data_IF_937398030927
#
_entry.id   IF_937398030927
#
_cell.length_a   1.000
_cell.length_b   1.000
_cell.length_c   1.000
_cell.angle_alpha   90.00
_cell.angle_beta   90.00
_cell.angle_gamma   90.00
#
_symmetry.space_group_name_H-M   'P 1'
#
loop_
_entity.id
_entity.type
_entity.pdbx_description
1 polymer ?
#
# COMPACT_ATOMS: atom_id res chain seq x y z
N UNK A 1 35.40 5.70 75.27
CA UNK A 1 35.66 6.27 73.66
C UNK A 1 36.18 5.06 73.01
N UNK A 2 35.85 4.87 72.18
CA UNK A 2 34.14 5.07 71.11
C UNK A 2 33.63 3.70 70.43
N UNK A 3 32.91 3.24 70.78
CA UNK A 3 31.88 2.11 70.12
C UNK A 3 31.74 2.13 68.50
N UNK A 4 32.07 1.06 68.04
CA UNK A 4 32.24 0.88 66.79
C UNK A 4 30.22 0.49 65.97
N UNK A 5 29.78 1.64 65.69
CA UNK A 5 28.68 1.25 65.15
C UNK A 5 28.98 0.48 63.79
N UNK A 6 28.22 -0.49 63.20
CA UNK A 6 28.35 -1.46 62.46
C UNK A 6 27.34 -0.34 61.34
N UNK A 7 27.83 0.14 60.27
CA UNK A 7 26.91 0.50 59.52
C UNK A 7 26.32 -0.78 58.04
N UNK A 8 25.07 -1.54 58.61
CA UNK A 8 25.17 -2.01 57.30
C UNK A 8 24.44 -1.38 55.93
N UNK A 9 25.59 -1.23 54.89
CA UNK A 9 24.80 -0.50 53.32
C UNK A 9 24.38 -1.52 52.58
N UNK A 10 22.73 -1.97 53.00
CA UNK A 10 22.41 -2.11 51.86
C UNK A 10 22.57 -1.26 50.58
N UNK A 11 23.39 -2.06 49.66
CA UNK A 11 23.36 -1.25 48.43
C UNK A 11 22.09 -1.93 47.96
N UNK A 12 20.89 -1.02 47.54
CA UNK A 12 19.71 -0.82 46.62
C UNK A 12 20.40 -1.09 45.82
N UNK A 13 20.60 -2.30 44.81
CA UNK A 13 21.29 -2.54 43.53
C UNK A 13 19.37 -2.58 42.53
N UNK A 14 19.15 -0.78 42.46
CA UNK A 14 18.40 -0.80 41.44
C UNK A 14 18.76 -1.17 40.21
N UNK A 15 18.62 -2.09 39.49
CA UNK A 15 18.11 -2.83 38.03
C UNK A 15 17.74 -1.61 37.10
N UNK A 16 18.57 -0.56 37.02
CA UNK A 16 18.04 -0.14 36.10
C UNK A 16 17.51 -0.43 34.84
N UNK A 17 16.62 -0.85 34.12
CA UNK A 17 15.89 -1.16 32.93
C UNK A 17 16.73 -1.09 31.98
N UNK A 18 17.94 -1.75 31.61
CA UNK A 18 18.68 -1.51 30.20
C UNK A 18 17.50 -1.71 29.09
N UNK A 19 17.61 -0.42 28.56
CA UNK A 19 16.15 -0.44 27.73
C UNK A 19 17.40 -0.71 26.45
N UNK A 20 16.78 -1.86 25.98
CA UNK A 20 17.55 -2.99 24.95
C UNK A 20 17.23 -2.08 23.63
N UNK A 21 18.57 -1.49 23.42
CA UNK A 21 18.75 -0.43 22.00
C UNK A 21 18.56 -0.92 21.16
N UNK A 22 17.81 -0.23 20.64
CA UNK A 22 16.37 -0.27 19.20
C UNK A 22 17.33 -0.63 18.34
N UNK A 23 17.74 -1.84 17.91
CA UNK A 23 18.90 -2.08 16.44
C UNK A 23 17.91 -2.62 15.48
N UNK A 24 18.44 -1.26 14.83
CA UNK A 24 17.40 -0.90 13.41
C UNK A 24 17.73 -2.01 12.67
N UNK A 25 17.54 -1.86 11.45
CA UNK A 25 17.64 -2.79 10.16
C UNK A 25 18.90 -3.07 9.56
N UNK A 26 20.18 -3.24 10.45
CA UNK A 26 21.30 -3.66 10.39
C UNK A 26 21.53 -4.52 11.65
N UNK A 27 20.62 -5.48 12.29
CA UNK A 27 21.13 -6.49 13.22
C UNK A 27 21.38 -7.38 12.30
N UNK A 28 22.71 -8.31 12.07
CA UNK A 28 23.21 -9.17 11.55
C UNK A 28 22.31 -10.47 12.15
N UNK A 29 22.13 -10.66 13.41
CA UNK A 29 21.66 -11.49 13.79
C UNK A 29 20.04 -11.59 14.41
N UNK A 30 19.66 -10.53 13.80
CA UNK A 30 17.87 -10.35 14.27
C UNK A 30 17.20 -11.55 13.50
N UNK A 31 17.55 -11.76 12.34
CA UNK A 31 16.79 -13.60 12.22
C UNK A 31 16.94 -14.63 13.23
N UNK A 32 17.80 -14.60 13.36
CA UNK A 32 18.53 -16.17 14.67
C UNK A 32 18.24 -15.68 15.87
N UNK A 33 17.14 -14.34 16.42
CA UNK A 33 16.68 -14.36 17.73
C UNK A 33 15.51 -14.95 17.66
N UNK A 34 15.82 -15.87 18.55
CA UNK A 34 14.58 -16.49 18.92
C UNK A 34 13.46 -15.64 19.83
N UNK A 35 11.70 -15.40 19.24
CA UNK A 35 10.99 -14.68 19.54
C UNK A 35 9.99 -15.48 20.34
N UNK A 36 9.53 -14.89 21.38
CA UNK A 36 8.44 -15.24 22.50
C UNK A 36 7.24 -14.89 21.78
N UNK A 37 7.20 -14.99 20.53
CA UNK A 37 5.54 -14.38 19.30
C UNK A 37 4.89 -15.92 19.09
N UNK A 38 3.64 -15.92 19.53
CA UNK A 38 2.83 -17.29 18.51
C UNK A 38 2.60 -16.92 17.24
N UNK A 39 3.12 -17.64 16.14
CA UNK A 39 2.51 -17.91 15.17
C UNK A 39 1.24 -18.21 14.65
N UNK A 40 0.69 -17.50 13.67
CA UNK A 40 -0.76 -17.82 13.11
C UNK A 40 -1.06 -17.33 11.42
N UNK A 41 -2.02 -18.21 11.00
CA UNK A 41 -2.26 -18.10 10.26
C UNK A 41 -3.52 -18.16 9.48
N UNK A 42 -4.17 -16.70 8.43
CA UNK A 42 -5.28 -16.77 8.29
C UNK A 42 -5.30 -17.14 7.02
N UNK A 43 -6.24 -18.03 6.04
CA UNK A 43 -5.98 -18.73 4.82
C UNK A 43 -7.67 -18.54 4.18
N UNK A 44 -7.66 -18.90 2.96
CA UNK A 44 -9.13 -18.78 2.24
C UNK A 44 -8.90 -20.83 2.35
N UNK A 45 -8.23 -21.80 2.56
CA UNK A 45 -8.08 -23.29 2.10
C UNK A 45 -8.76 -23.13 3.75
N UNK A 46 -9.92 -24.14 3.11
CA UNK A 46 -10.74 -25.19 4.25
C UNK A 46 -10.01 -26.29 4.53
N UNK A 47 -10.09 -26.64 5.55
CA UNK A 47 -9.47 -27.97 5.94
C UNK A 47 -9.98 -28.83 5.77
N UNK A 48 -11.60 -29.14 6.14
CA UNK A 48 -12.94 -29.98 6.06
C UNK A 48 -12.30 -30.48 4.47
N UNK A 49 -13.40 -29.13 3.62
CA UNK A 49 -14.22 -29.24 2.85
C UNK A 49 -13.12 -29.54 1.59
N UNK A 50 -12.15 -28.91 1.90
CA UNK A 50 -10.60 -29.01 1.08
C UNK A 50 -10.86 -27.53 -0.13
N UNK A 51 -11.85 -26.93 0.09
CA UNK A 51 -11.81 -25.68 -1.00
C UNK A 51 -10.53 -25.17 -0.33
N UNK A 52 -10.08 -24.18 -1.40
CA UNK A 52 -9.07 -23.41 -1.55
C UNK A 52 -9.30 -21.99 -1.49
N UNK A 53 -10.38 -22.04 -1.54
CA UNK A 53 -11.13 -20.29 -2.44
C UNK A 53 -12.16 -19.98 -1.67
N UNK A 54 -12.29 -18.31 -1.72
CA UNK A 54 -13.58 -17.89 -1.32
C UNK A 54 -13.53 -17.30 -2.62
N UNK A 55 -15.53 -17.30 -3.14
CA UNK A 55 -15.97 -16.61 -3.59
C UNK A 55 -16.25 -14.81 -3.76
N UNK A 56 -16.49 -14.51 -4.62
CA UNK A 56 -16.54 -13.06 -4.61
C UNK A 56 -17.53 -12.96 -5.85
N UNK A 57 -18.73 -12.97 -5.64
CA UNK A 57 -19.56 -12.21 -6.76
C UNK A 57 -19.49 -11.32 -7.64
N UNK A 58 -19.86 -10.55 -8.09
CA UNK A 58 -20.23 -9.42 -9.17
C UNK A 58 -20.77 -9.05 -7.97
N UNK A 59 -20.61 -7.19 -7.91
CA UNK A 59 -21.75 -6.68 -7.06
C UNK A 59 -21.56 -7.00 -5.72
N UNK A 60 -20.90 -8.19 -4.84
CA UNK A 60 -20.56 -8.02 -3.79
C UNK A 60 -19.78 -7.87 -2.95
N UNK A 61 -19.62 -7.78 -1.90
CA UNK A 61 -18.58 -7.25 -1.13
C UNK A 61 -18.60 -8.56 0.09
N UNK A 62 -17.72 -9.34 0.56
CA UNK A 62 -17.16 -10.68 0.85
C UNK A 62 -16.66 -10.52 2.04
N UNK A 63 -16.31 -10.94 3.76
CA UNK A 63 -15.74 -10.67 4.50
C UNK A 63 -14.95 -12.26 4.29
N UNK A 64 -13.58 -11.84 3.68
CA UNK A 64 -12.41 -13.24 3.48
C UNK A 64 -12.14 -13.68 4.85
N UNK A 65 -11.60 -13.10 5.83
CA UNK A 65 -11.58 -13.21 7.17
C UNK A 65 -11.28 -11.92 8.58
N UNK A 66 -11.44 -12.88 9.60
CA UNK A 66 -11.37 -12.12 10.83
C UNK A 66 -10.70 -12.58 11.76
N UNK A 67 -9.35 -12.02 12.36
CA UNK A 67 -8.71 -13.05 13.46
C UNK A 67 -8.78 -12.03 14.62
N UNK A 68 -9.14 -12.34 16.28
CA UNK A 68 -9.06 -11.73 17.39
C UNK A 68 -7.57 -11.89 18.26
N UNK A 69 -7.53 -10.94 18.93
CA UNK A 69 -6.01 -11.01 19.07
C UNK A 69 -5.78 -9.47 19.20
N UNK A 70 -3.66 -9.92 19.57
CA UNK A 70 -2.95 -8.57 19.68
C UNK A 70 -1.64 -9.17 19.07
N UNK A 71 -1.51 -7.94 18.10
CA UNK A 71 -0.53 -8.45 16.82
C UNK A 71 0.24 -7.66 16.10
N UNK A 72 0.49 -8.69 15.02
CA UNK A 72 0.67 -7.55 13.76
C UNK A 72 0.70 -9.12 12.26
N UNK A 73 0.50 -8.50 11.63
CA UNK A 73 0.01 -9.42 10.28
C UNK A 73 1.79 -8.92 9.40
N UNK A 74 2.10 -9.77 9.10
CA UNK A 74 3.56 -9.96 8.47
C UNK A 74 3.71 -9.81 7.10
N UNK A 75 3.05 -10.60 6.72
CA UNK A 75 2.84 -10.95 5.43
C UNK A 75 1.88 -11.03 5.02
N UNK A 76 0.73 -10.44 4.09
CA UNK A 76 -0.31 -10.92 3.28
C UNK A 76 -0.07 -11.52 1.78
N UNK A 77 -0.74 -12.36 1.55
CA UNK A 77 -0.56 -12.98 0.17
C UNK A 77 -1.57 -13.03 -0.54
N UNK A 78 -1.90 -12.84 -1.73
CA UNK A 78 -3.52 -13.39 -2.40
C UNK A 78 -2.77 -13.85 -3.82
N UNK A 79 -3.78 -13.88 -4.24
CA UNK A 79 -3.93 -14.17 -6.12
C UNK A 79 -5.91 -14.71 -6.26
N UNK A 80 -6.04 -13.90 -7.28
CA UNK A 80 -7.40 -14.25 -8.02
C UNK A 80 -6.95 -14.21 -9.24
N UNK A 81 -8.20 -15.16 -10.41
CA UNK A 81 -8.10 -15.09 -11.87
C UNK A 81 -9.39 -13.60 -12.45
N UNK A 82 -8.98 -14.20 -13.50
CA UNK A 82 -10.21 -13.24 -14.25
C UNK A 82 -9.63 -12.15 -15.08
N UNK A 83 -8.14 -11.62 -14.81
CA UNK A 83 -7.07 -10.73 -15.70
C UNK A 83 -6.76 -11.32 -16.87
N UNK A 84 -6.46 -13.11 -16.74
CA UNK A 84 -5.87 -13.44 -17.63
C UNK A 84 -6.30 -14.82 -18.01
N UNK A 85 -5.91 -15.96 -18.93
CA UNK A 85 -6.70 -16.94 -19.38
C UNK A 85 -5.97 -18.19 -18.52
N UNK A 86 -7.23 -18.79 -18.33
CA UNK A 86 -7.27 -19.74 -17.14
C UNK A 86 -6.45 -21.45 -18.26
N UNK A 87 -5.38 -21.67 -17.51
CA UNK A 87 -5.10 -22.91 -17.87
C UNK A 87 -6.34 -23.86 -17.47
N UNK A 88 -6.90 -24.05 -16.61
CA UNK A 88 -7.64 -24.90 -16.02
C UNK A 88 -9.53 -24.76 -16.01
N UNK A 89 -10.07 -23.63 -16.85
CA UNK A 89 -11.03 -23.46 -16.75
C UNK A 89 -11.02 -22.39 -18.78
N UNK A 90 -10.44 -22.99 -19.74
CA UNK A 90 -10.29 -22.31 -20.76
C UNK A 90 -11.45 -21.66 -21.03
N UNK A 91 -12.76 -21.52 -20.83
CA UNK A 91 -13.79 -20.63 -21.41
C UNK A 91 -13.93 -19.81 -20.24
N UNK A 92 -13.47 -19.25 -19.30
CA UNK A 92 -13.29 -18.03 -18.33
C UNK A 92 -13.95 -16.73 -19.13
N UNK A 93 -14.28 -16.19 -18.80
CA UNK A 93 -14.42 -14.58 -19.03
C UNK A 93 -13.32 -13.64 -18.84
N UNK A 94 -12.18 -13.21 -19.65
CA UNK A 94 -11.11 -12.29 -19.15
C UNK A 94 -11.24 -11.20 -19.30
N UNK A 95 -11.58 -10.27 -17.89
CA UNK A 95 -11.46 -8.76 -18.09
C UNK A 95 -10.64 -8.15 -17.00
N UNK A 96 -9.53 -7.77 -17.70
CA UNK A 96 -8.53 -7.22 -16.61
C UNK A 96 -8.89 -5.82 -16.07
N UNK A 97 -9.97 -5.45 -15.77
CA UNK A 97 -10.52 -4.52 -15.32
C UNK A 97 -10.57 -4.75 -13.75
N UNK A 98 -11.04 -6.14 -13.45
CA UNK A 98 -11.10 -6.93 -12.00
C UNK A 98 -10.09 -6.28 -11.33
N UNK A 99 -8.46 -6.22 -11.86
CA UNK A 99 -7.84 -5.49 -11.17
C UNK A 99 -8.07 -4.28 -10.84
N UNK A 100 -8.98 -3.14 -11.16
CA UNK A 100 -8.78 -1.79 -10.61
C UNK A 100 -10.88 -2.24 -10.06
N UNK A 101 -11.17 -3.28 -10.17
CA UNK A 101 -12.93 -3.08 -9.97
C UNK A 101 -12.85 -4.23 -8.50
N UNK A 102 -12.06 -5.05 -8.46
CA UNK A 102 -11.71 -5.95 -6.99
C UNK A 102 -10.95 -4.65 -6.17
N UNK A 103 -11.95 -3.92 -4.97
CA UNK A 103 -11.33 -3.68 -3.57
C UNK A 103 -11.16 -4.74 -2.90
N UNK A 104 -9.53 -3.97 -2.26
CA UNK A 104 -9.37 -4.46 -0.66
C UNK A 104 -9.34 -3.75 0.49
N UNK A 105 -10.38 -4.43 1.24
CA UNK A 105 -10.43 -3.92 2.67
C UNK A 105 -10.32 -4.21 4.22
N UNK A 106 -9.18 -3.60 4.42
CA UNK A 106 -8.77 -3.67 5.89
C UNK A 106 -9.27 -3.24 7.27
N UNK A 107 -9.84 -3.68 8.26
CA UNK A 107 -10.48 -2.94 9.53
C UNK A 107 -9.93 -3.31 10.42
N UNK A 108 -8.96 -2.15 11.83
CA UNK A 108 -8.27 -2.89 12.69
C UNK A 108 -9.25 -2.79 14.13
N UNK A 109 -9.13 -3.97 14.93
CA UNK A 109 -9.74 -3.39 15.92
C UNK A 109 -11.34 -3.48 16.19
N UNK A 110 -11.76 -3.51 15.33
CA UNK A 110 -13.58 -2.87 15.50
C UNK A 110 -13.70 -1.60 14.99
N UNK A 111 -13.06 -1.42 14.26
CA UNK A 111 -13.38 0.10 13.31
C UNK A 111 -14.54 -0.23 12.70
N UNK A 112 -15.97 0.65 12.41
CA UNK A 112 -16.11 0.34 11.60
C UNK A 112 -16.01 0.91 10.15
N UNK A 113 -15.35 2.19 9.84
CA UNK A 113 -14.36 2.46 8.72
C UNK A 113 -12.93 2.23 8.22
N UNK A 114 -12.92 1.36 7.06
CA UNK A 114 -11.50 0.60 6.92
C UNK A 114 -10.76 1.27 6.41
N UNK A 115 -9.43 1.18 7.35
CA UNK A 115 -7.94 2.09 7.23
C UNK A 115 -7.21 1.84 6.10
N UNK A 116 -7.82 0.44 5.36
CA UNK A 116 -7.18 0.33 4.03
C UNK A 116 -8.15 -0.10 3.02
N UNK A 117 -8.66 1.05 2.02
CA UNK A 117 -9.46 0.87 1.14
C UNK A 117 -8.85 0.95 -0.22
N UNK A 118 -8.69 0.04 -1.37
CA UNK A 118 -8.16 0.23 -2.60
C UNK A 118 -8.20 -0.35 -3.19
N UNK A 119 -8.39 -0.20 -4.92
CA UNK A 119 -8.57 -1.59 -6.08
C UNK A 119 -7.26 -2.14 -5.41
N UNK A 120 -6.94 -3.94 -6.14
CA UNK A 120 -6.71 -4.72 -5.93
C UNK A 120 -4.86 -4.25 -6.93
N UNK A 121 -4.75 -3.81 -7.97
CA UNK A 121 -3.99 -3.49 -8.62
C UNK A 121 -3.54 -2.21 -8.01
N UNK A 122 -3.56 -1.52 -8.12
CA UNK A 122 -3.54 -0.09 -7.42
C UNK A 122 -2.81 -0.15 -6.14
N UNK A 123 -3.66 -0.98 -5.18
CA UNK A 123 -3.27 -1.11 -3.67
C UNK A 123 -1.47 -2.26 -4.34
N UNK A 124 -1.41 -2.94 -4.80
CA UNK A 124 -0.16 -3.60 -5.01
C UNK A 124 0.93 -3.06 -6.13
N UNK A 125 0.50 -1.83 -6.61
CA UNK A 125 1.85 -1.00 -7.45
C UNK A 125 1.44 -0.95 -8.96
N UNK A 126 0.66 -1.37 -9.42
CA UNK A 126 -0.22 -1.30 -11.02
C UNK A 126 -1.29 -0.74 -10.74
N UNK A 127 -2.11 0.63 -11.31
CA UNK A 127 -3.11 0.83 -11.37
C UNK A 127 -3.66 0.30 -13.04
N UNK A 128 -2.79 0.23 -13.49
CA UNK A 128 -3.40 0.46 -14.96
C UNK A 128 -3.95 -0.53 -15.39
N UNK A 129 -4.81 -1.71 -15.11
CA UNK A 129 -5.27 -3.22 -15.35
C UNK A 129 -4.36 -3.52 -16.26
N UNK A 130 -3.48 -3.95 -15.28
CA UNK A 130 -2.49 -4.81 -16.31
C UNK A 130 -1.21 -5.28 -15.23
N UNK A 131 -0.41 -6.70 -15.27
CA UNK A 131 -0.03 -6.65 -14.33
C UNK A 131 1.58 -7.01 -15.03
N UNK A 132 2.25 -6.37 -14.08
CA UNK A 132 3.82 -7.05 -13.97
C UNK A 132 4.41 -7.44 -13.20
N UNK A 133 5.25 -8.24 -13.47
CA UNK A 133 6.38 -9.01 -12.08
C UNK A 133 7.51 -8.10 -11.94
N UNK A 134 7.29 -7.62 -10.77
CA UNK A 134 8.30 -6.69 -9.65
C UNK A 134 8.14 -7.21 -8.21
N UNK A 135 9.28 -6.76 -7.77
CA UNK A 135 9.92 -6.75 -5.98
C UNK A 135 9.92 -5.78 -4.97
N UNK A 136 9.24 -5.04 -4.69
CA UNK A 136 9.56 -3.91 -3.56
C UNK A 136 10.16 -4.75 -2.36
N UNK A 137 10.52 -3.60 -1.66
CA UNK A 137 10.77 -4.45 -0.20
C UNK A 137 9.56 -4.98 0.84
N UNK A 138 8.29 -3.93 0.33
CA UNK A 138 7.14 -3.91 1.32
C UNK A 138 5.83 -4.71 0.49
N UNK A 139 6.08 -4.09 -0.93
CA UNK A 139 4.82 -5.26 -1.94
C UNK A 139 5.06 -5.32 -2.96
N UNK A 140 4.25 -5.82 -3.98
CA UNK A 140 4.85 -6.45 -5.32
C UNK A 140 3.81 -7.22 -5.72
N UNK A 141 4.13 -7.85 -7.14
CA UNK A 141 3.61 -8.59 -8.00
C UNK A 141 4.66 -9.38 -8.52
N UNK A 142 4.44 -10.89 -8.16
CA UNK A 142 5.61 -12.18 -8.63
C UNK A 142 4.70 -12.96 -9.10
N UNK A 143 5.07 -12.86 -10.80
CA UNK A 143 4.04 -14.27 -11.35
C UNK A 143 2.34 -14.27 -11.27
N UNK A 144 1.93 -13.61 -10.97
CA UNK A 144 0.59 -13.48 -10.47
C UNK A 144 -0.19 -13.75 -8.82
N UNK A 145 1.10 -13.71 -8.32
CA UNK A 145 0.90 -13.16 -6.87
C UNK A 145 0.77 -11.80 -6.28
N UNK A 146 0.16 -11.41 -5.47
CA UNK A 146 -0.13 -10.60 -5.13
C UNK A 146 0.68 -10.20 -3.26
N UNK A 147 1.91 -9.39 -3.32
CA UNK A 147 2.06 -9.56 -1.47
C UNK A 147 1.79 -8.35 -1.10
N UNK A 148 2.03 -8.15 0.11
CA UNK A 148 1.88 -7.15 1.23
C UNK A 148 2.59 -7.33 2.73
N UNK A 149 4.04 -6.59 3.12
CA UNK A 149 4.82 -6.78 3.85
C UNK A 149 5.04 -5.75 4.45
N UNK A 150 4.51 -4.72 4.50
CA UNK A 150 4.53 -3.82 5.49
C UNK A 150 3.83 -4.34 6.51
N UNK A 151 4.58 -4.34 8.19
CA UNK A 151 3.80 -4.43 9.18
C UNK A 151 2.95 -4.15 9.59
N UNK A 152 1.41 -4.52 9.97
CA UNK A 152 0.26 -4.02 10.21
C UNK A 152 0.08 -4.07 11.32
N UNK A 153 0.63 -3.38 12.56
CA UNK A 153 -0.27 -3.84 14.07
C UNK A 153 -1.52 -3.86 14.14
N UNK A 154 -2.48 -4.21 15.03
CA UNK A 154 -3.67 -4.35 15.63
C UNK A 154 -3.66 -5.29 17.57
N UNK A 155 -4.23 -4.66 18.01
CA UNK A 155 -4.67 -4.52 19.17
C UNK A 155 -5.72 -5.31 19.70
N UNK A 156 -7.23 -5.79 19.19
CA UNK A 156 -7.74 -6.49 18.78
C UNK A 156 -8.31 -7.45 18.41
N UNK A 157 -7.73 -6.92 17.21
CA UNK A 157 -8.25 -7.77 15.85
C UNK A 157 -8.20 -7.49 14.38
N UNK A 158 -8.13 -8.01 13.36
CA UNK A 158 -8.26 -7.19 12.04
C UNK A 158 -9.51 -8.14 11.18
N UNK A 159 -10.12 -7.50 10.36
CA UNK A 159 -10.94 -7.92 9.44
C UNK A 159 -10.97 -7.73 7.97
N UNK A 160 -10.55 -8.31 7.16
CA UNK A 160 -10.37 -8.82 5.72
C UNK A 160 -11.72 -8.72 4.59
N UNK A 161 -12.05 -7.61 3.63
CA UNK A 161 -12.86 -7.69 3.60
C UNK A 161 -12.84 -7.77 1.81
N UNK A 162 -13.31 -8.27 0.68
CA UNK A 162 -12.95 -8.17 -0.74
C UNK A 162 -14.04 -7.43 -1.44
N UNK A 163 -14.74 -6.13 -1.98
CA UNK A 163 -15.68 -5.95 -3.08
C UNK A 163 -15.47 -6.44 -4.31
N UNK A 164 -16.23 -6.94 -5.04
CA UNK A 164 -16.09 -7.22 -7.02
C UNK A 164 -16.99 -6.28 -7.16
N UNK A 165 -16.45 -4.77 -8.16
CA UNK A 165 -17.33 -3.86 -8.62
C UNK A 165 -16.64 -4.35 -10.05
N UNK A 166 -16.59 -5.01 -10.17
CA UNK A 166 -16.91 -5.14 -12.04
C UNK A 166 -18.16 -6.10 -12.28
N UNK A 167 -18.53 -5.59 -13.56
CA UNK A 167 -20.20 -5.37 -13.84
C UNK A 167 -20.38 -6.62 -14.89
N UNK A 168 -19.11 -7.30 -15.37
CA UNK A 168 -18.82 -8.86 -16.01
C UNK A 168 -18.69 -10.09 -15.56
N UNK A 169 -17.40 -9.99 -14.62
CA UNK A 169 -17.41 -10.90 -13.99
C UNK A 169 -17.49 -11.52 -12.69
N UNK A 170 -17.41 -12.79 -12.12
CA UNK A 170 -17.50 -13.49 -11.06
C UNK A 170 -15.96 -13.04 -11.10
N UNK A 171 -15.21 -13.51 -9.63
CA UNK A 171 -14.10 -14.26 -9.72
C UNK A 171 -14.16 -14.69 -8.21
N UNK A 172 -12.85 -15.64 -7.59
CA UNK A 172 -12.57 -16.09 -6.29
C UNK A 172 -10.93 -15.99 -6.32
N UNK A 173 -10.56 -15.73 -4.47
CA UNK A 173 -9.80 -15.37 -4.51
C UNK A 173 -8.88 -16.48 -3.18
N UNK A 174 -7.70 -16.37 -3.48
CA UNK A 174 -6.84 -17.40 -2.60
C UNK A 174 -6.21 -16.36 -1.90
N UNK A 175 -5.78 -16.89 -0.33
CA UNK A 175 -5.35 -15.49 0.42
C UNK A 175 -4.33 -16.41 1.31
N UNK A 176 -3.57 -16.10 1.48
CA UNK A 176 -2.38 -16.41 2.99
C UNK A 176 -2.04 -15.17 3.38
N UNK A 177 -2.20 -15.34 5.04
CA UNK A 177 -2.10 -13.59 5.77
C UNK A 177 -1.45 -14.76 7.09
N UNK A 178 0.05 -14.58 6.84
CA UNK A 178 1.27 -14.29 8.78
C UNK A 178 0.94 -13.61 8.92
N UNK A 179 0.74 -13.59 10.88
CA UNK A 179 0.51 -12.57 11.82
C UNK A 179 1.14 -13.47 12.49
N UNK A 180 1.69 -12.84 13.67
CA UNK A 180 1.99 -12.74 14.93
C UNK A 180 1.18 -12.45 16.00
N UNK A 181 1.17 -13.15 16.89
CA UNK A 181 -0.11 -13.31 18.11
C UNK A 181 1.32 -12.55 18.85
N UNK A 182 1.01 -11.31 19.62
CA UNK A 182 2.39 -10.71 21.03
C UNK A 182 1.37 -9.70 22.06
N UNK A 183 1.98 -10.15 23.19
CA UNK A 183 1.44 -9.24 23.85
C UNK A 183 2.23 -7.65 23.86
N UNK A 184 3.44 -7.49 23.20
CA UNK A 184 4.48 -6.97 23.09
C UNK A 184 4.31 -5.50 22.09
N UNK A 185 3.12 -5.29 21.28
CA UNK A 185 3.21 -4.19 20.11
C UNK A 185 3.96 -2.82 20.88
N UNK A 186 4.43 -2.11 20.68
CA UNK A 186 4.97 -1.15 20.84
C UNK A 186 4.03 -0.22 21.31
N UNK A 187 3.81 0.73 22.39
CA UNK A 187 2.82 1.31 22.45
C UNK A 187 2.25 3.04 21.42
N UNK A 188 3.66 3.26 21.00
CA UNK A 188 3.76 4.32 19.82
C UNK A 188 3.80 3.62 18.20
N UNK A 189 3.27 2.51 18.22
CA UNK A 189 3.40 1.39 17.02
C UNK A 189 1.98 1.76 16.54
N UNK A 190 2.14 2.62 15.71
CA UNK A 190 0.88 3.19 14.71
C UNK A 190 -0.30 2.00 13.81
N UNK A 191 -1.69 2.41 13.54
CA UNK A 191 -1.79 0.87 12.53
C UNK A 191 -1.82 1.73 10.94
N UNK A 192 -1.26 0.53 10.43
CA UNK A 192 -0.87 0.79 8.63
C UNK A 192 -2.73 1.26 8.12
N UNK A 193 -2.63 2.41 7.11
CA UNK A 193 -3.03 2.91 6.70
C UNK A 193 -3.18 2.98 4.91
N UNK A 194 -4.15 2.79 4.16
CA UNK A 194 -3.75 3.26 2.29
C UNK A 194 -5.08 3.70 2.32
N UNK A 195 -4.73 5.12 1.73
CA UNK A 195 -5.44 6.09 0.95
C UNK A 195 -5.36 5.85 -0.10
N UNK A 196 -6.66 5.65 -0.86
CA UNK A 196 -6.98 5.76 -2.37
C UNK A 196 -6.64 6.79 -3.31
N UNK A 197 -6.68 7.44 -3.94
CA UNK A 197 -7.29 8.43 -4.69
C UNK A 197 -7.12 8.24 -6.30
N UNK A 198 -8.24 8.41 -7.36
CA UNK A 198 -8.32 8.46 -8.54
C UNK A 198 -8.74 9.92 -9.40
N UNK A 199 -8.07 9.99 -10.53
CA UNK A 199 -8.94 10.69 -11.33
C UNK A 199 -8.94 11.27 -12.37
N UNK A 200 -9.75 11.32 -13.14
CA UNK A 200 -9.64 12.72 -14.67
C UNK A 200 -9.04 13.97 -14.00
N UNK A 201 -7.77 14.44 -14.59
CA UNK A 201 -7.22 16.20 -14.76
C UNK A 201 -6.86 16.41 -15.57
N UNK A 202 -7.66 17.82 -16.18
CA UNK A 202 -7.27 18.45 -17.49
C UNK A 202 -6.22 18.61 -17.49
N UNK A 203 -4.83 18.34 -16.74
CA UNK A 203 -3.78 18.95 -17.19
C UNK A 203 -3.17 20.06 -16.25
N UNK A 204 -3.92 20.98 -15.34
CA UNK A 204 -3.59 22.41 -14.91
C UNK A 204 -3.57 22.09 -13.14
N UNK A 205 -4.69 21.19 -12.66
CA UNK A 205 -4.90 20.82 -11.59
C UNK A 205 -4.00 19.90 -10.76
N UNK A 206 -3.97 19.88 -9.28
CA UNK A 206 -2.52 19.60 -9.04
C UNK A 206 -3.51 17.83 -8.69
N UNK A 207 -2.54 17.03 -8.51
CA UNK A 207 -2.49 15.71 -8.61
C UNK A 207 -2.84 15.31 -6.67
N UNK A 208 -3.64 15.08 -6.08
CA UNK A 208 -4.09 15.15 -5.01
C UNK A 208 -3.43 13.93 -4.42
N UNK A 209 -2.88 13.22 -3.67
CA UNK A 209 -2.12 11.80 -3.12
C UNK A 209 -2.48 11.32 -1.80
N UNK A 210 -2.62 12.42 -0.92
CA UNK A 210 -3.44 11.81 0.49
C UNK A 210 -3.28 12.76 1.37
N UNK A 211 -4.34 13.02 2.23
CA UNK A 211 -4.48 13.70 3.27
C UNK A 211 -5.40 12.86 4.98
N UNK A 212 -4.51 13.57 5.72
CA UNK A 212 -4.94 12.66 6.99
C UNK A 212 -5.29 13.69 8.27
N UNK A 213 -5.72 13.82 8.70
CA UNK A 213 -6.03 14.73 10.49
C UNK A 213 -5.35 13.67 11.35
N UNK A 214 -4.29 13.69 11.51
CA UNK A 214 -3.86 12.47 12.96
C UNK A 214 -2.82 12.57 13.13
N UNK A 215 -2.14 11.81 14.52
CA UNK A 215 -0.34 12.09 14.52
C UNK A 215 -0.17 10.47 13.57
N UNK A 216 0.80 10.72 13.08
CA UNK A 216 1.57 9.67 12.39
C UNK A 216 2.48 9.73 11.39
N UNK A 217 3.06 9.28 10.33
CA UNK A 217 4.04 9.24 9.74
C UNK A 217 3.71 8.46 8.01
N UNK A 218 4.01 9.13 7.14
CA UNK A 218 3.75 8.90 5.62
C UNK A 218 4.73 8.11 5.19
N UNK A 219 4.36 6.79 5.15
CA UNK A 219 5.08 5.66 4.15
C UNK A 219 5.47 5.68 2.59
N UNK A 220 4.73 6.43 2.16
CA UNK A 220 5.14 6.39 0.66
C UNK A 220 3.43 6.16 -0.48
N UNK A 221 3.95 6.06 -1.67
CA UNK A 221 2.67 5.72 -2.21
C UNK A 221 2.51 4.95 -3.83
N UNK A 222 1.79 4.07 -4.17
CA UNK A 222 1.64 3.77 -5.80
C UNK A 222 1.26 4.75 -6.70
N UNK A 223 1.76 5.14 -7.35
CA UNK A 223 0.81 6.58 -8.46
C UNK A 223 0.74 5.84 -9.65
N UNK A 224 0.22 5.65 -10.51
CA UNK A 224 -0.56 4.92 -11.46
C UNK A 224 -1.11 6.18 -12.82
N UNK A 225 -0.28 6.50 -14.05
CA UNK A 225 -0.72 7.48 -14.57
C UNK A 225 -1.11 7.19 -16.18
N UNK A 226 -1.91 7.57 -17.04
CA UNK A 226 -2.29 7.92 -17.95
C UNK A 226 -2.09 9.20 -18.67
N UNK A 227 -1.79 9.88 -19.95
CA UNK A 227 -1.86 10.58 -20.78
C UNK A 227 -2.87 10.26 -21.68
N UNK A 228 -3.98 11.40 -22.13
CA UNK A 228 -4.98 11.75 -23.28
C UNK A 228 -4.03 11.22 -24.05
N UNK A 229 -3.53 12.32 -24.69
CA UNK A 229 -1.79 12.67 -25.61
C UNK A 229 -1.03 11.84 -25.66
N UNK A 230 -0.83 11.23 -26.46
CA UNK A 230 -0.03 9.37 -26.74
C UNK A 230 1.09 10.34 -26.76
N UNK A 231 2.36 9.47 -26.02
CA UNK A 231 4.04 10.17 -26.68
C UNK A 231 4.28 11.28 -25.72
N UNK A 232 3.40 11.89 -24.67
CA UNK A 232 3.69 13.09 -24.05
C UNK A 232 3.05 12.80 -22.76
N UNK A 233 4.67 13.25 -21.72
CA UNK A 233 4.89 12.91 -20.55
C UNK A 233 4.46 13.68 -19.66
N UNK A 234 4.63 15.30 -19.64
CA UNK A 234 4.81 16.78 -19.15
C UNK A 234 3.53 16.35 -18.21
N UNK A 235 2.98 15.47 -17.42
CA UNK A 235 2.66 15.00 -15.81
C UNK A 235 4.13 14.29 -15.31
N UNK A 236 4.76 14.00 -15.70
CA UNK A 236 5.72 13.65 -15.14
C UNK A 236 6.50 15.36 -14.41
N UNK A 237 6.39 16.56 -14.88
CA UNK A 237 6.95 17.36 -14.66
C UNK A 237 6.57 17.93 -13.70
N UNK A 238 5.63 17.47 -12.65
CA UNK A 238 5.02 17.85 -11.38
C UNK A 238 5.64 17.68 -10.43
N UNK A 239 6.30 18.45 -9.22
CA UNK A 239 6.75 18.80 -7.81
C UNK A 239 5.91 18.18 -7.25
N UNK A 240 6.12 17.08 -6.38
CA UNK A 240 5.61 16.74 -4.82
C UNK A 240 5.50 18.45 -4.22
N UNK A 241 4.26 18.75 -3.19
CA UNK A 241 4.58 19.86 -2.87
C UNK A 241 3.69 18.88 -0.97
N UNK A 242 4.14 18.93 0.09
CA UNK A 242 3.92 18.10 1.03
C UNK A 242 3.77 19.00 2.26
N UNK A 243 2.63 19.18 2.95
CA UNK A 243 2.06 20.34 3.70
C UNK A 243 2.06 19.72 4.71
N UNK A 244 2.42 19.73 6.11
CA UNK A 244 2.58 19.08 7.42
C UNK A 244 2.23 20.25 8.76
N UNK A 245 1.00 19.37 9.34
CA UNK A 245 1.22 20.32 10.89
C UNK A 245 0.83 21.84 10.44
N UNK A 246 1.50 23.05 10.85
CA UNK A 246 1.01 24.19 11.12
C UNK A 246 1.65 24.95 9.30
N UNK A 247 2.34 24.37 8.35
CA UNK A 247 2.65 24.63 7.51
C UNK A 247 1.90 24.07 6.25
N UNK A 248 0.83 24.95 6.18
CA UNK A 248 -0.23 24.62 5.68
C UNK A 248 -0.70 25.68 4.57
N UNK A 249 -0.39 27.45 4.45
CA UNK A 249 0.05 27.78 3.51
C UNK A 249 0.68 28.05 2.16
N UNK A 250 1.71 27.26 2.86
CA UNK A 250 2.96 26.93 2.24
C UNK A 250 3.56 25.51 2.19
N UNK A 251 4.15 24.31 1.13
CA UNK A 251 4.67 23.25 1.61
C UNK A 251 5.96 23.47 2.25
N UNK A 252 6.11 22.20 3.49
CA UNK A 252 7.22 22.12 3.85
C UNK A 252 8.05 21.25 2.89
N UNK A 253 8.10 20.86 2.35
CA UNK A 253 8.67 20.29 1.31
C UNK A 253 8.34 20.35 -0.39
N UNK A 254 9.52 20.37 -0.98
CA UNK A 254 8.84 20.93 -2.65
C UNK A 254 10.09 20.26 -3.30
N UNK A 255 9.65 19.37 -4.04
CA UNK A 255 10.83 18.43 -4.96
C UNK A 255 10.39 18.82 -6.71
N UNK A 256 10.83 18.69 -7.57
CA UNK A 256 11.57 19.18 -8.73
C UNK A 256 10.93 18.29 -9.74
N UNK A 257 10.32 17.41 -9.70
CA UNK A 257 9.75 16.70 -10.80
C UNK A 257 8.91 15.37 -10.06
N UNK A 258 7.80 15.00 -10.55
CA UNK A 258 6.80 13.78 -10.25
C UNK A 258 8.07 13.01 -10.53
N UNK A 259 8.66 12.06 -11.21
CA UNK A 259 9.76 11.51 -11.55
C UNK A 259 10.83 11.29 -10.43
N UNK A 260 10.78 12.64 -10.37
CA UNK A 260 12.35 13.07 -9.33
C UNK A 260 12.16 12.44 -7.67
N UNK A 261 10.72 12.73 -7.72
CA UNK A 261 9.88 12.19 -6.52
C UNK A 261 10.11 10.41 -5.82
N UNK A 262 10.02 9.61 -7.49
CA UNK A 262 10.28 8.37 -7.40
C UNK A 262 11.59 8.10 -7.83
N UNK A 263 12.66 8.97 -7.46
CA UNK A 263 13.96 8.74 -7.57
C UNK A 263 14.13 8.59 -9.24
N UNK A 264 13.67 8.64 -10.02
CA UNK A 264 14.11 8.77 -11.11
C UNK A 264 14.76 9.64 -11.91
N UNK A 265 14.45 10.10 -13.10
CA UNK A 265 15.22 11.59 -13.81
C UNK A 265 15.11 11.09 -15.19
N UNK A 266 14.67 12.28 -15.87
CA UNK A 266 14.19 12.23 -17.56
C UNK A 266 13.49 11.58 -17.78
N UNK A 267 12.41 11.54 -17.20
CA UNK A 267 11.31 10.87 -17.35
C UNK A 267 11.31 9.60 -17.42
N UNK A 268 12.41 9.13 -16.53
CA UNK A 268 12.79 7.75 -16.52
C UNK A 268 13.30 7.33 -17.49
N UNK A 269 14.48 7.64 -18.25
CA UNK A 269 15.21 7.77 -19.35
C UNK A 269 15.40 6.04 -20.04
N UNK A 270 15.97 5.32 -18.82
CA UNK A 270 16.42 4.03 -19.02
C UNK A 270 14.97 2.88 -19.18
N UNK A 271 14.16 3.34 -19.18
CA UNK A 271 13.48 2.99 -18.81
C UNK A 271 12.72 2.13 -16.98
N UNK A 272 11.96 0.90 -17.52
CA UNK A 272 11.56 0.33 -16.48
C UNK A 272 12.69 -0.16 -15.52
N UNK A 273 12.39 0.02 -14.16
CA UNK A 273 13.51 -0.57 -13.16
C UNK A 273 12.10 -1.13 -11.70
N UNK A 274 13.15 -2.28 -11.12
CA UNK A 274 12.56 -1.93 -9.85
C UNK A 274 13.75 -2.05 -8.74
N UNK A 275 13.48 -1.66 -7.73
CA UNK A 275 14.31 -1.65 -7.02
C UNK A 275 13.63 -1.79 -5.39
N UNK A 276 14.59 -1.93 -3.97
CA UNK A 276 13.82 -2.44 -2.77
C UNK A 276 12.46 -1.04 -2.23
N UNK A 277 13.09 -0.17 -2.52
CA UNK A 277 12.37 0.91 -1.89
C UNK A 277 11.53 2.33 -3.08
N UNK A 278 11.83 1.78 -4.41
CA UNK A 278 11.05 2.69 -5.09
C UNK A 278 11.54 1.87 -7.42
N UNK A 279 10.61 2.20 -7.67
CA UNK A 279 10.69 1.74 -8.88
C UNK A 279 9.47 2.35 -10.06
N UNK A 280 9.92 2.32 -10.89
CA UNK A 280 8.63 2.47 -12.54
C UNK A 280 8.62 0.61 -13.05
N UNK A 281 7.13 -0.20 -12.67
CA UNK A 281 7.48 -1.41 -13.43
C UNK A 281 6.42 -1.14 -14.69
N UNK A 282 6.07 -0.24 -15.05
CA UNK A 282 5.79 0.13 -16.51
C UNK A 282 5.94 1.69 -16.48
N UNK A 283 6.70 1.74 -17.29
CA UNK A 283 6.29 2.71 -18.46
C UNK A 283 6.47 2.65 -20.39
N UNK A 284 5.33 2.87 -21.12
CA UNK A 284 4.90 3.19 -21.74
C UNK A 284 4.70 4.61 -22.34
N UNK A 285 5.79 4.72 -23.39
CA UNK A 285 5.59 6.52 -23.81
C UNK A 285 4.85 6.67 -24.71
N UNK A 286 4.99 5.49 -25.67
CA UNK A 286 3.81 6.04 -26.68
C UNK A 286 2.63 5.49 -26.47
N UNK A 287 1.85 5.05 -25.34
CA UNK A 287 0.73 5.04 -24.54
C UNK A 287 0.27 5.92 -23.62
N UNK A 288 1.77 6.93 -23.44
CA UNK A 288 1.76 7.92 -22.37
C UNK A 288 1.16 7.00 -20.89
N UNK A 289 1.71 5.89 -20.33
CA UNK A 289 1.22 5.31 -19.50
C UNK A 289 2.32 4.43 -18.44
N UNK A 290 2.52 5.23 -17.32
CA UNK A 290 3.64 4.70 -16.30
C UNK A 290 2.88 4.45 -14.93
N UNK A 291 3.25 3.20 -13.86
CA UNK A 291 3.29 3.15 -13.04
C UNK A 291 4.61 2.79 -12.32
N UNK A 292 4.48 3.85 -11.25
CA UNK A 292 5.67 3.84 -10.30
C UNK A 292 5.45 3.63 -8.42
N UNK A 293 6.54 3.52 -7.96
CA UNK A 293 6.61 3.38 -6.26
C UNK A 293 7.30 4.24 -6.31
N UNK A 294 7.24 4.50 -4.75
CA UNK A 294 8.02 4.80 -3.49
C UNK A 294 7.42 3.94 -2.37
N UNK A 295 8.90 3.80 -1.38
CA UNK A 295 8.21 3.25 0.02
C UNK A 295 9.25 4.12 1.25
N UNK A 296 8.92 5.07 1.61
CA UNK A 296 9.84 5.67 2.79
C UNK A 296 9.67 4.68 3.89
N UNK A 297 10.90 4.32 4.42
CA UNK A 297 11.56 3.65 5.16
C UNK A 297 12.17 4.69 6.51
N UNK A 298 13.73 4.56 6.19
CA UNK A 298 14.30 5.33 7.16
C UNK A 298 14.18 6.93 6.85
N UNK A 299 13.41 7.41 5.73
CA UNK A 299 13.15 9.08 5.30
C UNK A 299 11.94 9.07 5.54
N UNK A 300 11.04 7.89 6.08
CA UNK A 300 9.28 8.66 6.51
C UNK A 300 9.27 9.82 7.03
N UNK A 301 8.00 10.31 6.38
CA UNK A 301 7.62 11.60 6.94
C UNK A 301 6.40 11.81 7.71
N UNK A 302 6.86 12.22 8.96
CA UNK A 302 6.48 12.36 10.23
C UNK A 302 5.36 13.55 10.34
N UNK A 303 4.32 13.54 10.77
CA UNK A 303 3.08 14.62 11.65
C UNK A 303 2.88 14.42 12.89
N UNK A 304 2.12 15.44 13.66
CA UNK A 304 2.08 15.12 14.53
C UNK A 304 -0.17 15.65 14.49
N UNK A 305 0.11 16.16 13.68
CA UNK A 305 -1.43 16.63 13.81
C UNK A 305 -2.18 16.38 12.28
N UNK A 306 -1.69 17.08 11.01
CA UNK A 306 -1.77 16.77 9.75
C UNK A 306 -0.82 16.56 8.69
N UNK A 307 -1.54 15.77 7.52
CA UNK A 307 -0.67 15.32 6.33
C UNK A 307 -1.07 15.93 4.85
N UNK A 308 -0.77 16.69 4.38
CA UNK A 308 -1.24 16.64 2.98
C UNK A 308 -0.19 16.45 1.96
N UNK A 309 -0.57 15.99 0.63
CA UNK A 309 0.81 15.57 -0.46
C UNK A 309 -0.04 15.89 -1.46
N UNK A 310 0.69 16.68 -2.17
CA UNK A 310 0.09 17.01 -4.01
C UNK A 310 0.81 17.12 -4.99
N UNK A 311 1.11 16.68 -5.88
CA UNK A 311 1.81 17.12 -7.09
C UNK A 311 1.18 18.31 -7.96
N UNK A 312 2.08 19.34 -8.10
CA UNK A 312 1.71 20.78 -8.70
C UNK A 312 2.72 20.84 -9.91
N UNK A 313 2.26 20.85 -11.09
CA UNK A 313 2.98 21.29 -12.48
C UNK A 313 3.23 22.86 -12.24
N UNK A 314 4.47 23.36 -12.71
CA UNK A 314 4.57 24.82 -12.84
C UNK A 314 4.41 25.27 -13.77
N UNK A 315 4.52 24.61 -15.01
CA UNK A 315 4.37 24.72 -16.33
C UNK A 315 3.16 25.43 -16.81
N UNK A 316 3.19 26.26 -18.12
CA UNK A 316 2.41 27.11 -18.58
C UNK A 316 0.92 26.17 -18.96
N UNK A 317 -0.16 26.70 -19.19
CA UNK A 317 -1.12 25.90 -19.52
C UNK A 317 -1.44 24.59 -20.69
N UNK A 318 -0.66 25.55 -21.79
CA UNK A 318 -0.90 25.28 -22.82
C UNK A 318 0.21 23.89 -23.09
N UNK A 319 0.91 23.71 -22.53
CA UNK A 319 2.09 22.52 -22.43
C UNK A 319 1.06 21.31 -20.91
N UNK A 320 0.35 21.76 -20.87
CA UNK A 320 -0.36 20.80 -19.79
C UNK A 320 -1.40 19.67 -20.34
N UNK A 321 -1.49 18.55 -20.66
CA UNK A 321 -2.70 17.69 -20.91
C UNK A 321 -3.35 17.15 -20.67
N UNK A 322 -4.56 16.70 -20.57
CA UNK A 322 -5.47 16.31 -19.67
C UNK A 322 -4.64 14.37 -19.81
N UNK A 323 -4.81 13.55 -18.77
CA UNK A 323 -4.36 12.91 -17.99
C UNK A 323 -5.07 11.94 -16.77
N UNK A 324 -5.74 10.86 -17.19
CA UNK A 324 -5.26 9.99 -15.64
C UNK A 324 -4.86 9.52 -14.80
N UNK A 325 -5.10 9.42 -13.44
CA UNK A 325 -4.38 9.02 -12.10
C UNK A 325 -4.73 8.04 -11.41
N UNK A 326 -4.21 7.32 -10.68
CA UNK A 326 -4.69 6.59 -9.48
C UNK A 326 -3.27 6.37 -8.73
N UNK A 327 -3.74 6.52 -7.29
CA UNK A 327 -2.49 5.94 -6.24
C UNK A 327 -3.22 5.73 -4.91
N UNK A 328 -2.45 5.29 -4.02
CA UNK A 328 -2.36 4.60 -2.93
C UNK A 328 -1.34 4.94 -2.06
N UNK A 329 -1.54 5.90 -1.25
CA UNK A 329 -0.90 6.77 -0.30
C UNK A 329 -0.73 5.64 1.06
N UNK A 330 0.63 5.23 1.82
CA UNK A 330 0.65 4.61 2.40
C UNK A 330 1.37 5.71 3.85
N UNK A 331 0.23 4.75 4.87
CA UNK A 331 0.79 5.45 6.26
C UNK A 331 0.90 5.13 7.69
N UNK A 332 1.49 5.23 8.68
CA UNK A 332 1.24 4.74 10.23
C UNK A 332 0.43 5.96 10.87
N UNK A 333 -0.68 5.44 11.30
CA UNK A 333 -1.80 6.34 12.14
C UNK A 333 -1.91 6.05 13.39
N UNK A 334 -1.81 6.94 14.43
CA UNK A 334 -1.92 6.96 15.71
C UNK A 334 -4.01 6.00 16.17
N UNK A 335 -4.86 6.23 15.05
CA UNK A 335 -5.54 5.52 15.16
C UNK A 335 -6.30 4.69 13.97
N UNK A 336 -7.06 3.24 14.52
CA UNK A 336 -7.32 2.70 13.96
C UNK A 336 -8.20 3.18 12.65
N UNK A 337 -9.46 3.84 12.98
CA UNK A 337 -10.35 4.52 11.99
C UNK A 337 -9.59 4.49 11.05
N UNK A 338 -10.37 4.55 9.54
CA UNK A 338 -9.93 4.77 8.44
C UNK A 338 -10.87 6.31 8.40
N UNK A 339 -9.61 7.00 7.15
CA UNK A 339 -10.29 8.20 7.03
C UNK A 339 -10.28 8.21 5.11
N UNK A 340 -11.22 7.11 4.76
CA UNK A 340 -10.60 6.72 2.85
C UNK A 340 -12.02 7.90 2.58
N UNK A 341 -11.69 8.46 1.46
CA UNK A 341 -12.68 9.06 0.45
C UNK A 341 -13.41 8.14 0.05
N UNK A 342 -14.72 8.33 -0.12
CA UNK A 342 -15.78 7.37 -0.33
C UNK A 342 -14.69 6.51 -1.82
N UNK A 343 -15.29 5.65 -1.81
CA UNK A 343 -14.97 4.21 -3.22
C UNK A 343 -15.73 5.25 -4.10
N UNK A 344 -15.25 4.91 -5.58
CA UNK A 344 -15.36 5.76 -6.38
C UNK A 344 -16.32 4.20 -7.15
N UNK A 345 -17.24 4.82 -8.01
CA UNK A 345 -18.24 3.73 -8.74
C UNK A 345 -17.24 3.08 -9.73
N UNK A 346 -17.38 1.79 -10.09
CA UNK A 346 -16.37 1.54 -11.19
C UNK A 346 -16.28 1.97 -12.57
N UNK A 347 -17.03 2.92 -13.25
CA UNK A 347 -17.20 3.78 -14.34
C UNK A 347 -16.06 4.79 -13.98
N UNK A 348 -16.06 5.54 -12.45
CA UNK A 348 -15.18 6.24 -11.96
C UNK A 348 -13.44 5.95 -12.29
N UNK A 349 -13.83 4.44 -11.31
CA UNK A 349 -11.94 3.80 -11.75
C UNK A 349 -11.83 3.49 -13.05
N UNK A 350 -12.53 3.57 -13.75
CA UNK A 350 -12.00 2.62 -15.11
C UNK A 350 -12.06 3.71 -16.22
N UNK A 351 -12.27 5.59 -15.60
CA UNK A 351 -12.18 6.34 -16.44
C UNK A 351 -11.08 6.30 -17.46
N UNK A 352 -10.99 6.67 -19.04
CA UNK A 352 -10.08 6.36 -19.65
C UNK A 352 -8.88 5.45 -19.68
N UNK A 353 -8.86 4.73 -18.79
CA UNK A 353 -7.95 3.41 -18.66
C UNK A 353 -8.18 2.67 -19.98
N UNK A 354 -6.75 2.45 -20.90
CA UNK A 354 -6.39 1.68 -22.39
C UNK A 354 -6.32 0.70 -21.84
N UNK A 355 -7.15 -0.41 -21.63
CA UNK A 355 -7.10 -1.94 -21.48
C UNK A 355 -5.86 -2.39 -22.83
N UNK A 356 -5.36 -2.82 -21.93
CA UNK A 356 -4.19 -3.69 -22.78
C UNK A 356 -4.50 -5.21 -22.47
N UNK A 357 -4.83 -6.13 -23.48
CA UNK A 357 -4.96 -7.59 -23.30
C UNK A 357 -3.23 -8.09 -24.13
N UNK A 358 -2.64 -8.52 -22.11
CA UNK A 358 -0.93 -8.76 -22.05
C UNK A 358 -0.88 -9.96 -21.81
N UNK A 359 -1.89 -10.65 -21.71
CA UNK A 359 -1.85 -12.47 -21.61
C UNK A 359 -1.10 -13.21 -22.74
N UNK A 360 -0.36 -12.94 -23.40
CA UNK A 360 0.43 -13.54 -24.27
C UNK A 360 0.84 -14.65 -24.37
N UNK A 361 1.62 -15.07 -22.75
CA UNK A 361 1.96 -16.44 -22.43
C UNK A 361 0.71 -17.66 -22.39
N UNK A 362 -0.53 -17.68 -22.60
CA UNK A 362 -1.38 -18.42 -22.18
C UNK A 362 -2.19 -19.01 -23.23
N UNK A 363 -2.37 -18.07 -24.40
CA UNK A 363 -3.09 -17.89 -25.38
C UNK A 363 -2.62 -19.67 -26.52
N UNK A 364 -3.31 -20.23 -26.55
CA UNK A 364 -3.10 -21.56 -27.45
C UNK A 364 -2.65 -21.44 -28.63
#
# INVERSE_FOLDING_TARGET
MPKRTATKIFLLVTLAGLAQADQGANDPLGIARLRDDTTRQLTTFNLETRNKVIDVPRGKAVTVGEVKGNGYIANLWLTFPGWFWQHWNPSAPINPTILKTLILRIYWDGSDKPAVEAPMGDFFGIGLCEVKSFASQYFGMSSGGFYCKFPMPFRKGFKIEIENRDDAIDTIVFMNVLYQLTGNIPKDAGYFHAQFHTGKNEGPNPVHIAEWTARGQYVGCTLSMQGEERNYLSFLEAPEYIYIDDDWEKPRITGTGLEDYFLGGWYFREAEFAGPLHGVPVKDALTASVAMYRAHDADAIHFRERFKMDFVNPWAPERLKPFVYSSVAFAYLNTPEGQNPPTPSANELLCWYRLRDRDHQSIP
#
